data_IF_277879156686
#
_entry.id   IF_277879156686
#
_cell.length_a   1.000
_cell.length_b   1.000
_cell.length_c   1.000
_cell.angle_alpha   90.00
_cell.angle_beta   90.00
_cell.angle_gamma   90.00
#
_symmetry.space_group_name_H-M   'P 1'
#
loop_
_entity.id
_entity.type
_entity.pdbx_description
1 polymer ?
#
# COMPACT_ATOMS: atom_id res chain seq x y z
N UNK A 1 12.28 10.92 12.65
CA UNK A 1 10.60 11.27 12.79
C UNK A 1 9.90 10.29 12.17
N UNK A 2 9.00 9.63 12.54
CA UNK A 2 7.97 8.98 11.91
C UNK A 2 7.41 9.88 10.81
N UNK A 3 7.04 9.54 9.76
CA UNK A 3 6.65 10.03 8.60
C UNK A 3 5.11 10.24 9.06
N UNK A 4 4.77 11.92 9.04
CA UNK A 4 3.03 11.88 8.99
C UNK A 4 2.50 11.64 7.61
N UNK A 5 1.83 9.97 7.89
CA UNK A 5 1.11 9.58 6.88
C UNK A 5 -0.36 10.04 6.67
N UNK A 6 -0.52 10.33 5.22
CA UNK A 6 -1.91 11.02 5.07
C UNK A 6 -2.38 10.14 3.60
N UNK A 7 -3.78 9.91 3.65
CA UNK A 7 -4.62 9.64 2.59
C UNK A 7 -3.77 9.51 0.70
N UNK A 8 -3.62 8.80 0.39
CA UNK A 8 -3.01 9.03 -1.06
C UNK A 8 -1.35 8.98 -1.23
N UNK A 9 -0.54 9.18 -0.04
CA UNK A 9 0.40 9.19 0.16
C UNK A 9 1.11 7.24 -0.49
N UNK A 10 2.11 7.27 -1.17
CA UNK A 10 2.25 5.97 -1.57
C UNK A 10 3.36 4.94 -0.60
N UNK A 11 3.41 4.29 -0.65
CA UNK A 11 4.46 3.62 0.60
C UNK A 11 4.90 2.08 0.23
N UNK A 12 5.51 1.71 0.80
CA UNK A 12 5.68 -0.01 1.07
C UNK A 12 5.31 -0.29 2.29
N UNK A 13 4.13 -1.46 2.44
CA UNK A 13 3.76 -2.44 3.45
C UNK A 13 3.97 -2.75 3.50
N UNK A 14 4.59 -3.69 5.10
CA UNK A 14 4.71 -4.60 5.58
C UNK A 14 3.92 -5.62 5.96
N UNK A 15 3.53 -6.40 5.92
CA UNK A 15 2.59 -8.19 5.81
C UNK A 15 3.83 -9.04 6.46
N UNK A 16 3.39 -9.98 7.77
CA UNK A 16 3.92 -10.90 8.00
C UNK A 16 4.07 -12.05 6.93
N UNK A 17 5.04 -12.62 6.49
CA UNK A 17 5.03 -13.99 5.33
C UNK A 17 5.36 -13.32 3.84
N UNK A 18 5.03 -11.65 3.88
CA UNK A 18 5.40 -11.09 2.56
C UNK A 18 6.02 -10.12 2.57
N UNK A 19 6.92 -9.67 1.29
CA UNK A 19 7.56 -8.86 1.00
C UNK A 19 7.26 -7.61 1.55
N UNK A 20 8.14 -6.32 1.54
CA UNK A 20 7.83 -5.24 1.70
C UNK A 20 7.05 -4.66 0.16
N UNK A 21 5.58 -4.76 0.67
CA UNK A 21 4.46 -4.43 -0.55
C UNK A 21 4.15 -3.32 -1.30
N UNK A 22 4.42 -2.79 -2.78
CA UNK A 22 4.14 -1.29 -2.88
C UNK A 22 2.44 -1.56 -2.19
N UNK A 23 2.26 -0.52 -2.26
CA UNK A 23 0.54 0.10 -1.24
C UNK A 23 0.51 1.79 -1.47
N UNK A 24 -0.79 1.98 -1.11
CA UNK A 24 -1.30 3.68 -1.04
C UNK A 24 -1.89 3.38 0.37
N UNK A 25 -1.54 4.40 0.58
CA UNK A 25 -2.55 4.68 2.25
C UNK A 25 -4.06 5.28 1.32
N UNK A 26 -5.07 4.38 1.99
CA UNK A 26 -6.53 4.78 1.86
C UNK A 26 -7.24 5.99 2.65
N UNK A 27 -7.88 6.62 2.14
CA UNK A 27 -9.31 7.34 3.25
C UNK A 27 -10.00 6.54 4.03
N UNK A 28 -10.32 7.12 4.62
CA UNK A 28 -11.80 6.29 5.79
C UNK A 28 -13.01 6.92 5.02
N UNK A 29 -13.33 6.19 3.97
CA UNK A 29 -15.07 6.07 3.62
C UNK A 29 -15.84 6.88 4.23
N UNK A 30 -16.57 7.61 4.60
CA UNK A 30 -17.69 7.61 4.75
C UNK A 30 -18.35 7.27 5.00
N UNK A 31 -19.22 6.43 6.35
CA UNK A 31 -19.87 5.58 6.86
C UNK A 31 -19.08 4.07 7.00
N UNK A 32 -17.91 3.97 6.34
CA UNK A 32 -16.99 2.65 6.86
C UNK A 32 -16.81 2.50 8.23
N UNK A 33 -16.74 1.00 8.12
CA UNK A 33 -16.04 1.14 9.78
C UNK A 33 -14.68 1.72 10.08
N UNK A 34 -14.75 2.39 10.90
CA UNK A 34 -13.59 2.91 11.57
C UNK A 34 -12.43 2.12 11.43
N UNK A 35 -11.16 2.78 11.34
CA UNK A 35 -10.04 1.69 11.76
C UNK A 35 -9.81 1.03 13.21
N UNK A 36 -9.34 0.45 13.58
CA UNK A 36 -8.87 0.25 14.31
C UNK A 36 -7.69 1.13 14.94
N UNK A 37 -8.13 1.38 16.47
CA UNK A 37 -7.54 1.89 16.60
C UNK A 37 -5.62 2.32 16.23
N UNK A 38 -4.77 3.43 16.04
CA UNK A 38 -3.51 3.46 15.76
C UNK A 38 -3.43 2.72 14.43
N UNK A 39 -4.08 2.63 13.51
CA UNK A 39 -4.03 1.66 11.97
C UNK A 39 -4.61 2.55 10.98
N UNK A 40 -4.18 2.23 10.11
CA UNK A 40 -4.07 3.23 8.74
C UNK A 40 -4.69 2.17 7.73
N UNK A 41 -5.86 2.63 7.11
CA UNK A 41 -6.08 1.42 6.01
C UNK A 41 -5.24 1.72 4.74
N UNK A 42 -5.08 0.83 4.03
CA UNK A 42 -4.08 0.51 3.14
C UNK A 42 -4.25 -0.24 1.70
N UNK A 43 -4.27 0.24 0.28
CA UNK A 43 -4.38 -0.32 -0.63
C UNK A 43 -2.93 -0.88 -1.24
N UNK A 44 -2.99 -2.13 -1.77
CA UNK A 44 -1.69 -3.24 -2.01
C UNK A 44 -2.04 -3.13 -3.98
N UNK A 45 -1.20 -2.23 -4.39
CA UNK A 45 -0.96 -2.75 -5.80
C UNK A 45 -1.17 -4.18 -6.27
N UNK A 46 -1.70 -4.30 -7.46
CA UNK A 46 -1.03 -5.32 -8.25
C UNK A 46 -1.85 -6.45 -7.83
N UNK A 47 -2.36 -6.76 -6.27
CA UNK A 47 -3.55 -7.16 -5.64
C UNK A 47 -4.95 -6.55 -5.12
N UNK A 48 -4.61 -5.20 -5.37
CA UNK A 48 -5.83 -4.55 -4.87
C UNK A 48 -6.78 -5.26 -3.73
N UNK A 49 -5.92 -6.27 -2.78
CA UNK A 49 -6.29 -6.19 -1.73
C UNK A 49 -6.24 -5.03 -0.13
N UNK A 50 -7.12 -4.98 0.22
CA UNK A 50 -7.36 -3.87 1.78
C UNK A 50 -6.79 -4.35 2.66
N UNK A 51 -5.49 -4.31 4.00
CA UNK A 51 -6.03 -4.20 5.54
C UNK A 51 -5.70 -3.19 5.99
N UNK A 52 -5.82 -2.70 7.14
CA UNK A 52 -5.08 -1.80 8.34
C UNK A 52 -4.14 -2.48 9.03
N UNK A 53 -3.38 -1.11 8.69
CA UNK A 53 -1.66 -1.59 9.00
C UNK A 53 -0.91 -0.65 10.16
N UNK A 54 -0.77 -0.92 10.83
CA UNK A 54 0.34 0.04 12.27
C UNK A 54 1.46 1.04 11.23
N UNK A 55 1.70 1.97 11.74
CA UNK A 55 2.44 3.35 10.82
C UNK A 55 3.84 2.49 11.49
N UNK A 56 4.19 1.89 11.97
CA UNK A 56 5.40 0.99 12.13
C UNK A 56 5.91 -0.13 11.05
N UNK A 57 4.89 -0.68 10.01
CA UNK A 57 4.79 -1.51 9.00
C UNK A 57 4.74 -0.58 7.84
N UNK A 58 4.59 0.84 7.65
CA UNK A 58 4.57 1.76 6.61
C UNK A 58 5.93 2.19 6.34
N UNK A 59 6.29 2.23 5.46
CA UNK A 59 7.65 2.65 4.94
C UNK A 59 7.52 3.74 3.14
N UNK A 60 8.28 4.93 3.79
CA UNK A 60 7.72 5.68 2.57
C UNK A 60 8.64 5.43 1.31
N UNK A 61 7.34 5.50 0.14
CA UNK A 61 8.04 5.40 -1.40
C UNK A 61 9.38 5.54 -1.89
N UNK A 62 9.56 6.94 -1.57
CA UNK A 62 10.79 7.92 -2.02
C UNK A 62 12.06 6.91 -1.11
N UNK A 63 12.35 7.03 0.18
CA UNK A 63 13.14 6.80 0.84
C UNK A 63 13.26 5.30 0.55
N UNK A 64 12.45 4.46 0.41
CA UNK A 64 12.83 2.76 0.28
C UNK A 64 12.33 2.07 -1.13
N UNK A 65 12.26 2.96 -2.57
CA UNK A 65 12.50 2.84 -3.61
C UNK A 65 13.39 1.57 -3.92
N UNK A 66 14.74 2.02 -3.44
CA UNK A 66 15.89 1.12 -3.91
C UNK A 66 15.78 0.12 -3.36
N UNK A 67 15.68 -0.06 -1.97
CA UNK A 67 15.46 -1.36 -1.41
C UNK A 67 14.56 -2.48 -1.71
N UNK A 68 13.09 -2.08 -1.97
CA UNK A 68 12.13 -2.73 -1.80
C UNK A 68 11.34 -2.55 -3.10
N UNK A 69 11.75 -1.53 -4.21
CA UNK A 69 11.11 -1.36 -5.18
C UNK A 69 11.77 -2.96 -6.67
N UNK A 70 12.22 -3.67 -5.69
CA UNK A 70 13.16 -4.54 -6.66
C UNK A 70 12.07 -5.98 -7.34
N UNK A 71 11.87 -6.14 -8.66
CA UNK A 71 10.99 -7.18 -8.80
C UNK A 71 11.10 -8.43 -7.85
N UNK A 72 9.74 -9.18 -7.54
CA UNK A 72 9.91 -10.12 -6.59
C UNK A 72 8.55 -11.40 -7.29
N UNK A 73 8.53 -12.95 -7.56
CA UNK A 73 8.29 -13.72 -7.54
C UNK A 73 6.43 -13.66 -7.14
N UNK A 74 6.52 -13.27 -5.89
CA UNK A 74 4.97 -13.24 -5.62
C UNK A 74 4.05 -12.55 -6.63
N UNK A 75 2.65 -13.43 -7.27
CA UNK A 75 1.86 -13.03 -7.57
C UNK A 75 1.27 -11.50 -7.35
N UNK A 76 1.37 -10.76 -8.65
CA UNK A 76 0.44 -9.16 -8.04
C UNK A 76 2.19 -8.33 -7.72
N UNK A 77 2.73 -8.46 -7.73
CA UNK A 77 3.95 -7.59 -6.85
C UNK A 77 4.46 -7.17 -8.08
N UNK A 78 5.46 -7.77 -9.37
CA UNK A 78 5.15 -6.45 -10.00
C UNK A 78 4.59 -5.85 -11.16
N UNK A 79 2.72 -6.08 -11.07
CA UNK A 79 1.99 -5.86 -11.04
C UNK A 79 2.03 -4.12 -10.42
N UNK A 80 2.42 -4.36 -9.02
CA UNK A 80 1.93 -3.38 -8.35
C UNK A 80 3.20 -2.29 -8.63
N UNK A 81 4.26 -2.86 -8.53
CA UNK A 81 5.55 -2.24 -8.97
C UNK A 81 5.62 -1.13 -10.19
N UNK A 82 4.58 -1.31 -11.12
CA UNK A 82 4.13 -1.12 -12.36
C UNK A 82 3.02 0.17 -11.62
N UNK A 83 2.30 -0.14 -11.05
CA UNK A 83 1.03 0.61 -10.61
C UNK A 83 1.23 1.41 -9.73
N UNK A 84 2.02 1.57 -8.95
CA UNK A 84 2.68 2.58 -8.09
C UNK A 84 3.21 3.77 -8.81
N UNK A 85 3.97 3.18 -9.83
CA UNK A 85 4.59 4.60 -10.57
C UNK A 85 4.09 4.93 -12.10
N UNK A 86 2.76 4.38 -12.48
CA UNK A 86 2.01 4.62 -13.88
C UNK A 86 0.27 4.82 -13.78
N UNK A 87 -0.05 4.13 -12.60
CA UNK A 87 -1.15 4.48 -12.12
C UNK A 87 -1.48 3.96 -10.30
N UNK A 88 -0.74 5.29 -9.69
CA UNK A 88 -1.25 5.48 -8.67
C UNK A 88 -2.56 5.52 -8.16
N UNK A 89 -3.41 6.00 -8.74
CA UNK A 89 -4.95 5.67 -8.47
C UNK A 89 -5.82 4.88 -8.81
N UNK A 90 -5.18 3.09 -9.38
CA UNK A 90 -6.03 2.37 -10.01
C UNK A 90 -6.43 1.73 -8.50
N UNK A 91 -8.47 1.37 -8.78
CA UNK A 91 -8.89 0.72 -7.94
C UNK A 91 -9.42 0.21 -8.80
N UNK A 92 -9.82 -0.85 -7.34
CA UNK A 92 -10.58 -2.32 -7.97
C UNK A 92 -11.56 -1.61 -8.76
N UNK A 93 -11.61 -1.76 -10.04
CA UNK A 93 -12.95 -1.85 -11.22
C UNK A 93 -13.49 -3.23 -11.08
N UNK A 94 -14.43 -4.14 -10.83
CA UNK A 94 -14.76 -5.63 -10.67
C UNK A 94 -15.62 -5.67 -12.06
N UNK A 95 -15.10 -4.47 -13.83
CA UNK A 95 -15.67 -5.23 -14.55
C UNK A 95 -14.85 -5.96 -15.10
N UNK A 96 -14.79 -7.24 -15.40
CA UNK A 96 -14.81 -8.51 -16.53
C UNK A 96 -15.60 -9.44 -16.18
#
# INVERSE_FOLDING_TARGET
MPHNFRPGDIVFAKMKGYPHWPARIEDVAEGAVKPPPNKIPIFFFGTHETAFLAPKDLFAYEKYQDQYGKPNKRKGFNEGLWEIQNNPHASYSPER
#
